data_IF_665906573917
#
_entry.id   IF_665906573917
#
_cell.length_a   1.000
_cell.length_b   1.000
_cell.length_c   1.000
_cell.angle_alpha   90.00
_cell.angle_beta   90.00
_cell.angle_gamma   90.00
#
_symmetry.space_group_name_H-M   'P 1'
#
loop_
_entity.id
_entity.type
_entity.pdbx_description
1 polymer ?
#
# COMPACT_ATOMS: atom_id res chain seq x y z
N UNK A 1 30.46 -14.51 27.85
CA UNK A 1 30.14 -15.70 28.13
C UNK A 1 28.02 -15.50 28.37
N UNK A 2 27.34 -15.23 27.06
CA UNK A 2 25.84 -14.97 27.48
C UNK A 2 25.18 -16.12 27.59
N UNK A 3 24.22 -15.71 29.14
CA UNK A 3 23.56 -16.42 28.91
C UNK A 3 22.09 -16.59 28.54
N UNK A 4 21.87 -17.64 28.08
CA UNK A 4 20.22 -17.61 27.33
C UNK A 4 19.32 -17.63 28.38
N UNK A 5 18.70 -16.50 28.82
CA UNK A 5 17.33 -16.30 29.42
C UNK A 5 16.55 -16.96 28.84
N UNK A 6 15.94 -18.10 29.15
CA UNK A 6 14.70 -18.56 28.19
C UNK A 6 13.28 -18.00 29.06
N UNK A 7 13.16 -17.01 28.15
CA UNK A 7 11.84 -16.14 28.55
C UNK A 7 10.57 -17.28 28.35
N UNK A 8 9.64 -17.08 29.59
CA UNK A 8 8.29 -17.84 29.65
C UNK A 8 7.08 -17.00 30.00
N UNK A 9 6.22 -17.02 28.99
CA UNK A 9 5.41 -15.92 29.50
C UNK A 9 4.35 -16.83 30.54
N UNK A 10 3.78 -15.83 31.36
CA UNK A 10 2.49 -16.01 32.53
C UNK A 10 1.61 -15.52 32.72
N UNK A 11 0.60 -16.43 32.19
CA UNK A 11 -0.85 -15.84 32.60
C UNK A 11 -1.87 -16.10 33.80
N UNK A 12 -0.74 -15.94 34.95
CA UNK A 12 -0.84 -15.86 36.28
C UNK A 12 -1.41 -14.23 36.72
N UNK A 13 -2.59 -13.51 37.24
CA UNK A 13 -2.73 -12.05 37.50
C UNK A 13 -1.58 -12.03 38.96
N UNK A 14 -0.95 -10.78 38.60
CA UNK A 14 0.53 -10.44 39.92
C UNK A 14 1.62 -11.28 38.93
N UNK A 15 1.90 -11.89 38.38
CA UNK A 15 3.15 -12.43 37.87
C UNK A 15 3.99 -10.82 37.10
N UNK A 16 4.89 -10.48 37.20
CA UNK A 16 6.02 -9.55 36.70
C UNK A 16 5.90 -9.34 34.97
N UNK A 17 5.69 -10.71 34.62
CA UNK A 17 5.64 -11.46 32.75
C UNK A 17 4.43 -11.41 32.72
N UNK A 18 3.32 -11.02 33.49
CA UNK A 18 2.09 -11.13 33.01
C UNK A 18 1.52 -10.55 31.73
N UNK A 19 0.67 -11.49 30.07
CA UNK A 19 0.32 -10.98 29.57
C UNK A 19 -0.90 -10.61 29.57
N UNK A 20 -1.74 -9.28 29.21
CA UNK A 20 -2.94 -9.27 29.35
C UNK A 20 -4.00 -9.86 28.56
N UNK A 21 -4.61 -11.09 28.84
CA UNK A 21 -5.36 -11.84 28.27
C UNK A 21 -6.32 -11.20 27.58
N UNK A 22 -6.71 -10.80 26.08
CA UNK A 22 -7.74 -10.17 25.34
C UNK A 22 -7.07 -10.51 24.14
N UNK A 23 -7.36 -11.77 23.83
CA UNK A 23 -7.51 -11.51 22.06
C UNK A 23 -9.03 -12.81 22.14
N UNK A 24 -9.88 -11.87 22.43
CA UNK A 24 -11.21 -12.47 22.37
C UNK A 24 -11.30 -12.40 21.10
N UNK A 25 -11.00 -13.60 20.05
CA UNK A 25 -11.68 -13.99 18.60
C UNK A 25 -13.12 -14.46 19.10
N UNK A 26 -13.95 -14.02 18.58
CA UNK A 26 -15.32 -13.78 18.04
C UNK A 26 -15.83 -15.19 18.43
N UNK A 27 -16.05 -15.80 19.69
CA UNK A 27 -17.08 -17.14 20.15
C UNK A 27 -16.27 -18.36 19.90
N UNK A 28 -14.84 -18.09 19.87
CA UNK A 28 -14.46 -19.87 19.89
C UNK A 28 -13.38 -19.83 21.11
N UNK A 29 -13.41 -20.96 21.53
CA UNK A 29 -12.62 -20.71 23.03
C UNK A 29 -11.47 -21.78 22.54
N UNK A 30 -9.99 -20.68 22.38
CA UNK A 30 -8.74 -21.04 22.02
C UNK A 30 -8.08 -22.03 22.76
N UNK A 31 -7.63 -22.95 22.44
CA UNK A 31 -6.93 -23.94 23.79
C UNK A 31 -6.23 -23.41 24.22
N UNK A 32 -6.06 -24.02 25.67
CA UNK A 32 -4.98 -23.10 26.97
C UNK A 32 -3.34 -23.43 25.97
N UNK A 33 -3.30 -24.37 25.57
CA UNK A 33 -1.92 -24.30 24.39
C UNK A 33 -1.44 -23.94 23.22
N UNK A 34 -2.37 -23.24 22.96
CA UNK A 34 -2.08 -22.95 21.49
C UNK A 34 -0.76 -21.35 21.45
N UNK A 35 0.39 -22.01 21.94
CA UNK A 35 1.51 -20.85 21.90
C UNK A 35 1.27 -20.59 20.66
N UNK A 36 1.68 -18.90 20.40
CA UNK A 36 2.09 -18.08 18.89
C UNK A 36 3.30 -19.01 18.66
N UNK A 37 3.75 -19.76 18.31
CA UNK A 37 4.81 -19.87 17.38
C UNK A 37 4.89 -20.02 16.09
N UNK A 38 5.19 -18.68 15.44
CA UNK A 38 5.28 -18.61 14.32
C UNK A 38 6.05 -19.30 13.82
N UNK A 39 6.20 -20.65 13.09
CA UNK A 39 7.26 -21.13 13.06
C UNK A 39 7.30 -20.47 11.44
N UNK A 40 8.59 -19.82 11.11
CA UNK A 40 8.99 -19.39 9.92
C UNK A 40 9.27 -20.50 9.14
N UNK A 41 8.28 -21.05 7.87
CA UNK A 41 8.50 -22.03 6.97
C UNK A 41 9.72 -21.43 6.51
N UNK A 42 11.08 -22.41 6.41
CA UNK A 42 12.21 -22.75 5.59
C UNK A 42 11.63 -22.15 4.32
N UNK A 43 12.50 -20.91 4.20
CA UNK A 43 12.65 -20.34 2.74
C UNK A 43 12.73 -21.75 1.15
N UNK A 44 11.32 -21.71 0.66
CA UNK A 44 11.39 -22.80 -0.45
C UNK A 44 12.52 -22.03 -1.89
N UNK A 45 14.02 -23.48 -1.40
CA UNK A 45 14.74 -22.95 -2.43
C UNK A 45 14.16 -23.11 -3.91
N UNK A 46 15.13 -22.00 -4.71
CA UNK A 46 14.22 -21.24 -5.98
C UNK A 46 13.98 -22.68 -7.09
N UNK A 47 12.95 -22.62 -7.31
CA UNK A 47 11.86 -23.33 -8.71
C UNK A 47 13.40 -24.00 -9.53
N UNK A 48 13.14 -25.04 -9.74
CA UNK A 48 14.75 -25.72 -10.94
C UNK A 48 14.06 -25.26 -12.46
N UNK A 49 14.91 -24.27 -13.19
CA UNK A 49 14.93 -23.39 -14.66
C UNK A 49 13.76 -24.92 -14.87
N UNK A 50 12.83 -24.31 -15.61
CA UNK A 50 11.97 -24.73 -16.79
C UNK A 50 13.26 -24.90 -18.29
N UNK A 51 13.50 -26.13 -18.27
CA UNK A 51 14.18 -26.06 -19.59
C UNK A 51 12.96 -26.35 -20.71
N UNK A 52 13.01 -25.53 -21.72
CA UNK A 52 12.37 -25.45 -22.83
C UNK A 52 12.68 -27.00 -23.55
N UNK A 53 11.86 -27.90 -23.79
CA UNK A 53 11.76 -28.67 -24.96
C UNK A 53 11.73 -27.79 -26.66
N UNK A 54 12.98 -27.69 -27.06
CA UNK A 54 13.53 -27.37 -28.33
C UNK A 54 12.54 -29.19 -29.47
N UNK A 55 11.99 -28.68 -29.67
CA UNK A 55 11.38 -29.51 -30.88
C UNK A 55 10.89 -28.60 -31.88
N UNK A 56 11.67 -28.38 -32.90
CA UNK A 56 11.80 -28.08 -34.76
C UNK A 56 10.88 -28.78 -35.03
N UNK A 57 9.95 -29.22 -35.19
CA UNK A 57 9.17 -29.77 -36.32
C UNK A 57 9.24 -29.01 -37.77
N UNK A 58 10.42 -29.35 -38.91
CA UNK A 58 10.50 -28.95 -40.01
C UNK A 58 8.87 -29.89 -40.95
N UNK A 59 8.30 -28.95 -40.78
CA UNK A 59 7.30 -29.34 -41.91
C UNK A 59 7.34 -28.48 -42.89
N UNK A 60 7.67 -29.01 -44.52
CA UNK A 60 7.96 -28.31 -45.97
C UNK A 60 6.53 -29.05 -46.44
N UNK A 61 6.35 -27.95 -47.45
CA UNK A 61 5.24 -28.04 -48.11
C UNK A 61 4.95 -28.97 -49.40
N UNK A 62 3.30 -29.31 -49.21
CA UNK A 62 2.84 -30.19 -50.53
C UNK A 62 1.95 -29.37 -51.47
N UNK A 63 2.30 -28.56 -52.15
CA UNK A 63 1.52 -27.66 -53.39
C UNK A 63 0.73 -27.96 -54.11
N UNK A 64 -0.03 -27.50 -54.33
CA UNK A 64 -1.03 -26.81 -55.64
C UNK A 64 -2.86 -27.00 -55.15
N UNK A 65 -3.31 -25.82 -55.52
CA UNK A 65 -4.40 -25.84 -56.49
C UNK A 65 -4.34 -24.10 -56.29
N UNK A 66 -4.54 -24.20 -58.76
CA UNK A 66 -4.86 -22.77 -58.60
C UNK A 66 -6.26 -22.39 -59.24
N UNK A 67 -6.57 -21.55 -58.38
CA UNK A 67 -8.06 -21.27 -58.70
C UNK A 67 -8.04 -19.36 -59.16
N UNK A 68 -8.06 -19.17 -60.17
CA UNK A 68 -8.61 -17.83 -60.73
C UNK A 68 -9.93 -17.30 -60.22
N UNK A 69 -9.79 -16.61 -59.51
CA UNK A 69 -10.79 -15.06 -60.06
C UNK A 69 -10.69 -14.02 -59.22
N UNK A 70 -10.81 -12.85 -59.92
CA UNK A 70 -11.34 -11.65 -59.81
C UNK A 70 -10.68 -10.58 -58.35
N UNK A 71 -9.81 -9.77 -58.81
CA UNK A 71 -10.14 -8.00 -58.61
C UNK A 71 -10.55 -8.05 -56.82
N UNK A 72 -9.89 -7.47 -56.03
CA UNK A 72 -10.29 -6.49 -54.71
C UNK A 72 -8.62 -6.31 -54.62
N UNK A 73 -8.52 -4.67 -55.62
CA UNK A 73 -7.67 -3.81 -55.30
C UNK A 73 -8.03 -2.84 -54.31
N UNK A 74 -7.97 -2.24 -52.97
CA UNK A 74 -8.14 -1.77 -51.79
C UNK A 74 -8.05 -2.08 -50.46
N UNK A 75 -7.12 -1.20 -50.51
CA UNK A 75 -6.71 -1.13 -49.10
C UNK A 75 -6.91 -2.00 -48.02
N UNK A 76 -5.90 -2.90 -47.19
CA UNK A 76 -6.05 -3.53 -46.20
C UNK A 76 -5.00 -2.98 -45.22
N UNK A 77 -4.23 -2.10 -45.30
CA UNK A 77 -3.34 -1.22 -44.24
C UNK A 77 -4.08 -0.53 -42.98
N UNK A 78 -5.54 -0.69 -43.06
CA UNK A 78 -5.58 0.35 -41.20
C UNK A 78 -5.46 -0.80 -39.80
N UNK A 79 -5.82 -2.01 -40.32
CA UNK A 79 -5.84 -2.64 -39.03
C UNK A 79 -5.13 -3.38 -37.91
N UNK A 80 -3.52 -3.21 -38.92
CA UNK A 80 -2.14 -3.21 -37.93
C UNK A 80 -2.05 -1.98 -37.36
N UNK A 81 -2.22 -1.11 -37.89
CA UNK A 81 -1.91 0.38 -37.20
C UNK A 81 -2.98 0.56 -35.87
N UNK A 82 -4.40 0.38 -36.04
CA UNK A 82 -4.93 0.27 -35.50
C UNK A 82 -4.82 -0.94 -34.06
N UNK A 83 -4.21 -1.79 -34.34
CA UNK A 83 -4.00 -3.10 -33.30
C UNK A 83 -2.65 -2.45 -32.59
N UNK A 84 -1.59 -1.82 -33.26
CA UNK A 84 -0.62 -1.47 -32.76
C UNK A 84 -1.36 0.30 -31.77
N UNK A 85 -1.61 0.99 -32.01
CA UNK A 85 -2.49 2.44 -31.45
C UNK A 85 -3.01 1.51 -29.89
N UNK A 86 -3.90 0.63 -30.39
CA UNK A 86 -4.84 -0.12 -29.06
C UNK A 86 -3.48 -0.44 -27.94
N UNK A 87 -2.27 -1.52 -28.35
CA UNK A 87 -1.57 -2.04 -27.46
C UNK A 87 -0.81 -0.95 -26.83
N UNK A 88 -0.55 -0.02 -27.71
CA UNK A 88 0.60 1.43 -27.06
C UNK A 88 0.05 2.00 -25.67
N UNK A 89 -1.77 2.23 -26.20
CA UNK A 89 -2.69 2.80 -25.34
C UNK A 89 -2.82 2.14 -24.24
N UNK A 90 -2.84 0.64 -24.17
CA UNK A 90 -3.12 -0.13 -22.97
C UNK A 90 -1.58 -0.12 -22.14
N UNK A 91 -0.50 -0.23 -22.73
CA UNK A 91 0.77 0.45 -21.90
C UNK A 91 0.93 1.22 -20.93
N UNK A 92 0.54 2.47 -21.79
CA UNK A 92 0.38 3.67 -21.32
C UNK A 92 -0.52 3.95 -19.84
N UNK A 93 -1.75 3.46 -19.93
CA UNK A 93 -2.71 3.21 -19.38
C UNK A 93 -2.25 2.50 -17.92
N UNK A 94 -1.45 0.98 -18.15
CA UNK A 94 -0.75 0.73 -17.37
C UNK A 94 0.47 1.11 -16.32
N UNK A 95 1.29 1.72 -16.88
CA UNK A 95 2.13 2.63 -16.36
C UNK A 95 1.21 3.64 -15.83
N UNK A 96 0.44 4.34 -16.14
CA UNK A 96 -0.16 5.76 -15.35
C UNK A 96 -1.01 5.21 -14.21
N UNK A 97 -1.46 3.91 -14.29
CA UNK A 97 -2.15 2.77 -13.14
C UNK A 97 -0.96 2.41 -12.24
N UNK A 98 0.06 1.59 -12.41
CA UNK A 98 0.92 1.59 -11.87
C UNK A 98 1.08 2.82 -11.23
N UNK A 99 1.86 3.89 -11.85
CA UNK A 99 2.23 5.16 -10.78
C UNK A 99 1.54 5.77 -9.85
N UNK A 100 0.08 5.60 -10.06
CA UNK A 100 -0.84 6.21 -9.02
C UNK A 100 -0.52 5.07 -8.04
N UNK A 101 -0.72 4.13 -7.91
CA UNK A 101 -0.81 2.92 -7.20
C UNK A 101 0.36 2.93 -6.33
N UNK A 102 1.35 3.84 -6.50
CA UNK A 102 2.67 4.10 -6.08
C UNK A 102 3.16 5.24 -5.03
N UNK A 103 1.57 6.34 -5.25
CA UNK A 103 1.82 7.13 -5.03
C UNK A 103 1.72 7.27 -3.35
N UNK A 104 1.76 7.74 -2.70
CA UNK A 104 1.72 8.15 -1.00
C UNK A 104 1.74 9.78 -0.81
N UNK A 105 0.76 10.39 -0.32
CA UNK A 105 0.85 11.33 0.01
C UNK A 105 0.95 12.09 1.64
N UNK A 106 1.68 12.65 1.77
CA UNK A 106 2.08 12.67 3.71
C UNK A 106 1.95 13.78 4.10
N UNK A 107 1.21 13.93 5.30
CA UNK A 107 1.13 15.20 5.81
C UNK A 107 2.05 15.02 7.19
N UNK A 108 2.78 15.89 7.02
CA UNK A 108 3.77 15.79 8.59
C UNK A 108 3.66 17.55 9.43
N UNK A 109 3.30 17.41 10.33
CA UNK A 109 3.55 18.21 11.57
C UNK A 109 4.72 17.95 12.02
N UNK A 110 5.82 19.34 11.92
CA UNK A 110 6.73 19.55 12.47
C UNK A 110 6.77 20.73 13.16
N UNK A 111 5.63 21.23 13.05
CA UNK A 111 5.47 22.95 14.34
C UNK A 111 4.03 22.64 14.49
N UNK A 112 3.28 23.65 15.23
CA UNK A 112 1.73 23.95 15.25
C UNK A 112 0.90 24.34 14.36
N UNK A 113 1.89 25.11 13.12
CA UNK A 113 1.93 25.42 11.62
C UNK A 113 0.29 23.80 10.74
N UNK A 114 0.09 24.41 10.33
CA UNK A 114 -0.54 23.58 9.20
C UNK A 114 0.52 22.94 8.92
N UNK A 115 0.39 21.14 8.11
CA UNK A 115 0.98 20.51 7.84
C UNK A 115 1.51 20.77 6.53
N UNK A 116 2.64 20.56 5.96
CA UNK A 116 2.76 20.41 4.52
C UNK A 116 2.65 19.43 3.87
N UNK A 117 1.58 19.33 2.66
CA UNK A 117 1.75 18.23 2.15
C UNK A 117 2.54 17.66 1.09
N UNK A 118 3.18 16.22 1.16
CA UNK A 118 4.57 15.75 0.30
C UNK A 118 4.01 14.65 -0.35
N UNK A 119 4.32 14.63 -1.87
CA UNK A 119 4.03 13.04 -2.52
C UNK A 119 5.06 12.73 -2.73
N UNK A 120 4.90 11.48 -2.60
CA UNK A 120 6.14 10.49 -2.56
C UNK A 120 5.65 9.22 -3.49
N UNK A 121 6.57 8.45 -5.00
CA UNK A 121 6.17 8.03 -5.39
C UNK A 121 7.14 6.27 -6.17
N UNK A 122 8.17 6.60 -5.02
CA UNK A 122 9.23 5.63 -5.15
C UNK A 122 9.02 4.78 -4.30
N UNK A 123 8.96 4.99 -2.83
CA UNK A 123 8.77 4.90 -1.70
C UNK A 123 7.90 3.59 -1.32
N UNK A 124 6.65 2.86 -2.22
CA UNK A 124 6.09 2.26 -1.91
C UNK A 124 6.29 0.69 -2.60
N UNK A 125 6.35 -0.15 -1.85
CA UNK A 125 6.87 -1.73 -2.13
C UNK A 125 5.65 -2.55 -1.55
N UNK A 126 5.29 -3.21 -2.46
CA UNK A 126 3.92 -4.35 -2.20
C UNK A 126 3.43 -4.31 -1.42
N UNK A 127 2.88 -2.69 -1.67
CA UNK A 127 1.27 -2.13 -0.28
C UNK A 127 2.10 -1.44 0.51
N UNK A 128 3.36 -1.30 0.94
CA UNK A 128 3.72 -0.87 1.73
C UNK A 128 4.79 0.56 1.79
N UNK A 129 4.80 1.12 2.44
CA UNK A 129 5.11 2.45 2.02
C UNK A 129 6.26 2.55 3.01
N UNK A 130 7.88 2.34 2.98
CA UNK A 130 8.88 2.69 3.58
C UNK A 130 9.22 3.77 3.58
N UNK A 131 9.49 4.13 5.31
CA UNK A 131 9.92 5.89 5.53
C UNK A 131 11.70 4.95 5.62
N UNK A 132 11.97 5.92 5.40
CA UNK A 132 13.34 5.85 4.98
C UNK A 132 14.20 6.96 5.73
N UNK A 133 15.21 7.35 5.91
CA UNK A 133 16.23 8.62 6.31
C UNK A 133 15.49 9.45 5.38
N UNK A 134 16.07 9.00 4.01
CA UNK A 134 15.47 10.41 2.75
C UNK A 134 14.33 10.95 2.71
N UNK A 135 13.09 10.22 3.02
CA UNK A 135 11.62 10.55 3.72
C UNK A 135 11.79 11.47 4.38
N UNK A 136 12.29 11.39 5.84
CA UNK A 136 12.14 12.13 7.68
C UNK A 136 13.00 13.27 7.25
N UNK A 137 14.48 13.56 6.36
CA UNK A 137 15.19 14.63 6.09
C UNK A 137 14.21 15.67 4.93
N UNK A 138 13.63 14.55 3.96
CA UNK A 138 12.78 15.29 3.27
C UNK A 138 11.26 16.32 3.99
N UNK A 139 10.75 15.51 4.52
CA UNK A 139 9.93 16.23 5.44
C UNK A 139 10.80 17.10 6.81
N UNK A 140 11.66 17.24 6.80
CA UNK A 140 12.43 18.19 7.39
C UNK A 140 12.07 17.60 9.44
N UNK A 141 11.36 16.19 9.38
CA UNK A 141 11.54 15.73 11.07
C UNK A 141 12.90 14.94 11.19
N UNK A 142 12.94 15.56 12.80
CA UNK A 142 14.38 15.61 13.36
C UNK A 142 14.24 14.36 14.35
N UNK A 143 14.89 13.49 14.80
CA UNK A 143 14.63 12.46 15.79
C UNK A 143 14.85 11.09 15.31
N UNK A 144 15.04 10.23 16.22
CA UNK A 144 14.70 8.73 16.08
C UNK A 144 13.77 8.63 15.92
N UNK A 145 12.50 8.68 16.21
CA UNK A 145 11.18 8.34 17.17
C UNK A 145 10.11 9.56 16.35
N UNK A 146 9.05 8.90 15.41
CA UNK A 146 7.86 10.28 15.69
C UNK A 146 6.58 9.14 15.14
N UNK A 147 5.63 10.36 15.13
CA UNK A 147 4.35 8.90 15.55
C UNK A 147 3.46 9.36 14.12
N UNK A 148 2.77 8.35 14.04
CA UNK A 148 1.83 8.43 13.22
C UNK A 148 0.43 8.14 13.31
N UNK A 149 -0.39 9.02 12.80
CA UNK A 149 -1.67 8.65 13.16
C UNK A 149 -2.22 7.30 12.57
N UNK A 150 -3.24 6.92 13.61
CA UNK A 150 -4.06 5.79 13.51
C UNK A 150 -5.58 5.61 13.63
N UNK A 151 -5.95 5.80 12.16
CA UNK A 151 -7.37 6.54 11.96
C UNK A 151 -8.61 5.12 12.90
N UNK A 152 -7.82 3.70 13.02
CA UNK A 152 -8.94 3.06 13.77
C UNK A 152 -9.48 3.43 14.73
N UNK A 153 -8.35 4.01 15.74
CA UNK A 153 -8.43 4.71 17.25
C UNK A 153 -8.50 5.93 16.95
N UNK A 154 -8.10 6.76 15.96
CA UNK A 154 -8.29 8.24 16.16
C UNK A 154 -7.33 8.55 16.57
N UNK A 155 -5.95 8.94 16.66
CA UNK A 155 -4.97 8.59 17.87
C UNK A 155 -3.16 8.97 16.98
N UNK A 156 -2.51 9.00 17.98
CA UNK A 156 -1.15 8.72 17.57
C UNK A 156 -0.39 8.03 18.04
N UNK A 157 0.38 7.12 17.29
CA UNK A 157 1.24 5.53 18.14
C UNK A 157 2.62 6.03 17.00
N UNK A 158 3.45 5.47 18.36
CA UNK A 158 5.05 5.89 18.14
C UNK A 158 5.50 5.22 17.49
N UNK A 159 6.50 5.34 16.52
CA UNK A 159 7.31 4.47 15.66
C UNK A 159 8.99 4.73 15.61
N UNK A 160 9.92 4.04 15.34
CA UNK A 160 10.82 4.73 15.20
C UNK A 160 11.31 4.94 13.58
N UNK A 161 12.66 5.66 13.10
CA UNK A 161 12.78 6.16 12.24
C UNK A 161 13.02 5.29 10.92
N UNK A 162 12.75 4.11 10.95
CA UNK A 162 12.97 2.86 9.65
C UNK A 162 11.87 2.26 9.69
N UNK A 163 10.80 2.78 9.55
CA UNK A 163 9.45 2.25 9.87
C UNK A 163 8.71 1.92 8.67
N UNK A 164 8.24 0.63 8.55
CA UNK A 164 7.29 0.03 7.28
C UNK A 164 5.70 0.45 7.83
N UNK A 165 5.49 1.29 6.98
CA UNK A 165 3.77 1.42 7.28
C UNK A 165 2.77 0.73 6.27
N UNK A 166 2.30 -0.49 6.62
CA UNK A 166 1.43 -1.14 5.32
C UNK A 166 0.44 0.15 5.35
N UNK A 167 0.09 0.10 3.70
CA UNK A 167 -0.69 0.91 2.83
C UNK A 167 -1.98 0.59 2.90
N UNK A 168 -2.29 -0.88 3.30
CA UNK A 168 -3.96 -1.78 3.23
C UNK A 168 -4.07 -1.79 4.59
N UNK A 169 -3.58 -1.08 5.96
CA UNK A 169 -3.98 -1.07 7.25
C UNK A 169 -4.47 0.05 7.72
N UNK A 170 -5.12 -0.64 8.68
CA UNK A 170 -5.85 1.35 9.34
C UNK A 170 -5.02 2.26 9.80
N UNK A 171 -3.82 2.37 9.35
CA UNK A 171 -3.18 3.64 9.16
C UNK A 171 -3.19 4.98 8.52
N UNK A 172 -4.08 4.51 6.73
CA UNK A 172 -3.83 5.47 6.11
C UNK A 172 -5.26 5.42 5.72
N UNK A 173 -5.87 7.26 5.51
CA UNK A 173 -6.79 7.29 4.79
C UNK A 173 -6.66 7.76 3.52
N UNK A 174 -8.02 7.90 2.67
CA UNK A 174 -7.56 7.78 1.38
C UNK A 174 -8.12 8.76 0.25
N UNK A 175 -7.40 9.72 0.02
CA UNK A 175 -7.77 11.31 -0.45
C UNK A 175 -7.44 10.81 -2.04
N UNK A 176 -8.67 11.23 -3.16
CA UNK A 176 -8.55 10.97 -4.08
C UNK A 176 -7.85 9.73 -4.95
N UNK A 177 -8.51 8.44 -4.05
CA UNK A 177 -7.64 6.93 -4.53
C UNK A 177 -6.34 6.57 -4.01
N UNK A 178 -5.70 7.84 -3.41
CA UNK A 178 -4.58 8.28 -3.16
C UNK A 178 -4.07 7.78 -1.64
N UNK A 179 -3.46 6.97 -1.29
CA UNK A 179 -2.79 6.48 0.23
C UNK A 179 -2.78 8.04 1.08
N UNK A 180 -2.89 8.38 1.90
CA UNK A 180 -2.31 9.21 2.89
C UNK A 180 -2.25 9.08 4.29
N UNK A 181 -1.05 9.06 4.86
CA UNK A 181 -0.36 9.05 5.63
C UNK A 181 0.09 10.36 6.91
N UNK A 182 -0.18 10.14 7.90
CA UNK A 182 -0.02 11.38 9.10
C UNK A 182 0.98 11.33 9.53
N UNK A 183 2.17 11.86 9.89
CA UNK A 183 3.04 12.16 10.25
C UNK A 183 3.61 13.40 11.47
N UNK A 184 3.62 12.96 12.56
CA UNK A 184 4.17 14.16 13.70
C UNK A 184 5.39 14.04 14.50
N UNK A 185 6.24 14.88 14.37
CA UNK A 185 7.20 14.93 14.98
C UNK A 185 7.37 14.74 16.46
N UNK A 186 7.87 14.37 17.10
CA UNK A 186 8.20 14.30 18.77
C UNK A 186 8.12 15.74 19.13
N UNK A 187 7.14 16.18 20.43
CA UNK A 187 7.14 17.15 21.14
C UNK A 187 6.48 18.23 20.26
N UNK A 188 5.85 18.02 18.97
CA UNK A 188 4.84 18.96 18.45
C UNK A 188 3.35 18.91 19.34
N UNK A 189 2.48 19.29 20.50
CA UNK A 189 1.55 19.02 20.70
C UNK A 189 0.19 19.49 20.30
N UNK A 190 -0.84 19.48 20.59
CA UNK A 190 -1.92 20.31 19.71
C UNK A 190 -2.73 19.75 18.24
N UNK A 191 -1.91 18.63 18.08
CA UNK A 191 -2.33 18.14 16.46
C UNK A 191 -3.60 16.93 16.78
N UNK A 192 -4.71 17.49 16.19
CA UNK A 192 -5.88 16.04 16.22
C UNK A 192 -5.66 15.33 15.12
N UNK A 193 -4.89 15.41 14.59
CA UNK A 193 -4.41 14.44 13.16
C UNK A 193 -5.93 15.14 12.26
N UNK A 194 -6.23 14.10 11.55
CA UNK A 194 -7.18 13.91 10.63
C UNK A 194 -8.17 15.22 10.90
N UNK A 195 -9.06 15.32 12.26
CA UNK A 195 -10.03 16.64 12.43
C UNK A 195 -9.62 17.75 11.96
N UNK A 196 -8.17 17.75 12.11
CA UNK A 196 -7.42 19.26 11.85
C UNK A 196 -7.48 19.92 10.68
N UNK A 197 -7.21 18.92 9.77
CA UNK A 197 -6.98 18.79 8.13
C UNK A 197 -8.35 19.03 8.13
N UNK A 198 -9.75 18.12 8.52
CA UNK A 198 -11.04 18.59 8.10
C UNK A 198 -11.45 19.70 7.93
N UNK A 199 -10.85 19.93 9.37
CA UNK A 199 -11.65 21.42 10.04
C UNK A 199 -10.74 22.78 9.19
N UNK A 200 -9.72 22.61 8.35
CA UNK A 200 -9.15 23.83 7.90
C UNK A 200 -9.49 24.15 6.46
N UNK A 201 -10.92 25.86 6.60
CA UNK A 201 -11.04 26.01 5.52
C UNK A 201 -10.55 25.86 4.31
N UNK A 202 -11.07 25.62 2.83
CA UNK A 202 -10.16 25.65 1.90
C UNK A 202 -9.51 24.68 1.74
N UNK A 203 -9.05 23.47 2.49
CA UNK A 203 -8.87 21.90 2.18
C UNK A 203 -9.36 21.46 1.17
N UNK A 204 -9.12 21.52 0.33
CA UNK A 204 -9.63 20.21 -0.87
C UNK A 204 -10.18 18.51 -0.83
N UNK A 205 -9.96 18.42 0.57
CA UNK A 205 -9.86 17.03 1.57
C UNK A 205 -11.22 16.62 1.33
N UNK A 206 -11.53 16.15 0.17
CA UNK A 206 -12.57 15.48 0.28
C UNK A 206 -13.02 14.28 0.97
N UNK A 207 -14.00 14.13 1.76
CA UNK A 207 -13.58 12.80 3.29
C UNK A 207 -13.57 11.82 1.95
N UNK A 208 -12.66 10.86 2.93
CA UNK A 208 -12.00 9.79 2.18
C UNK A 208 -12.80 8.26 2.95
N UNK A 209 -12.91 7.28 2.06
CA UNK A 209 -13.73 6.03 2.85
C UNK A 209 -12.47 5.68 3.76
N UNK A 210 -12.93 5.36 4.80
CA UNK A 210 -12.03 4.38 5.86
C UNK A 210 -11.95 3.36 5.34
N UNK A 211 -10.59 2.62 4.80
CA UNK A 211 -10.50 1.21 4.27
C UNK A 211 -10.79 -0.17 5.34
N UNK A 212 -11.84 0.43 5.93
CA UNK A 212 -12.66 -0.98 6.67
C UNK A 212 -13.60 -1.26 6.24
N UNK A 213 -13.81 -2.90 6.12
CA UNK A 213 -14.96 -3.35 5.28
C UNK A 213 -16.46 -2.84 5.93
N UNK A 214 -16.88 -1.68 6.26
CA UNK A 214 -18.73 -1.19 6.27
C UNK A 214 -18.36 0.15 5.22
N UNK A 215 -19.59 0.09 4.53
CA UNK A 215 -19.35 1.40 3.74
C UNK A 215 -20.20 2.47 4.46
N UNK A 216 -18.92 3.39 5.02
CA UNK A 216 -19.64 4.61 4.81
C UNK A 216 -19.15 5.75 3.83
N UNK A 217 -20.10 6.10 3.35
CA UNK A 217 -20.29 6.83 2.09
C UNK A 217 -20.54 8.41 2.60
N UNK A 218 -19.34 8.83 2.80
CA UNK A 218 -20.34 10.30 2.89
C UNK A 218 -19.99 11.17 1.33
N UNK A 219 -20.99 12.13 0.97
CA UNK A 219 -20.74 12.88 -0.17
C UNK A 219 -20.75 14.62 0.65
N UNK A 220 -20.07 15.20 0.40
CA UNK A 220 -19.74 16.77 0.76
C UNK A 220 -19.39 17.28 -0.68
N UNK A 221 -20.62 17.63 -1.80
CA UNK A 221 -21.29 18.41 -3.05
C UNK A 221 -20.43 19.89 -2.37
N UNK A 222 -19.60 20.33 -2.83
CA UNK A 222 -18.92 21.96 -3.23
C UNK A 222 -20.67 22.78 -3.90
N UNK A 223 -20.94 23.47 -3.11
CA UNK A 223 -21.47 24.71 -3.54
C UNK A 223 -20.87 26.04 -2.72
N UNK A 224 -20.22 26.71 -3.32
CA UNK A 224 -20.19 27.96 -3.22
C UNK A 224 -20.22 29.09 -4.55
N UNK A 225 -21.29 29.60 -4.49
CA UNK A 225 -20.97 31.22 -5.47
C UNK A 225 -22.59 31.59 -5.99
N UNK A 226 -22.44 33.11 -5.70
CA UNK A 226 -21.56 33.85 -5.50
C UNK A 226 -22.65 34.63 -4.45
#
# INVERSE_FOLDING_TARGET
MATNTHWTPCFKPGCPNHIPARLKCRGQRVPEHAGLFYQIPPLVADPPSLQLPNHIAVAQPSSQAPIHTAAATSSSQPAAHEHAACQQATLQAQAVVKKVRSTVTIFAWTSLKQPDPHEFQDHVINGHFVLSEEVLERLKIAGNELQVYCPSFHGWSMIPKDHVIPLTSGYTVTQDALPVVLLQQMGVDGCNGLDDLLSTPGSDLSVCKLGTSMDLTIRVSTHAHP
#
